data_IF_825800413425
#
_entry.id   IF_825800413425
#
_cell.length_a   1.000
_cell.length_b   1.000
_cell.length_c   1.000
_cell.angle_alpha   90.00
_cell.angle_beta   90.00
_cell.angle_gamma   90.00
#
_symmetry.space_group_name_H-M   'P 1'
#
loop_
_entity.id
_entity.type
_entity.pdbx_description
1 polymer ?
#
# COMPACT_ATOMS: atom_id res chain seq x y z
N UNK A 1 50.25 14.79 -0.87
CA UNK A 1 49.26 15.90 0.18
C UNK A 1 48.25 15.79 -1.28
N UNK A 2 47.29 15.70 -0.94
CA UNK A 2 45.69 15.74 -1.36
C UNK A 2 44.85 14.96 -1.86
N UNK A 3 44.16 14.61 -0.73
CA UNK A 3 43.34 13.36 -0.61
C UNK A 3 41.85 13.74 -0.80
N UNK A 4 40.94 12.88 -1.53
CA UNK A 4 39.40 12.78 -1.07
C UNK A 4 39.04 13.98 -1.76
N UNK A 5 38.66 14.42 -3.20
CA UNK A 5 37.45 14.95 -3.82
C UNK A 5 36.16 14.25 -5.31
N UNK A 6 36.25 12.63 -4.16
CA UNK A 6 35.32 11.90 -4.72
C UNK A 6 34.49 11.76 -3.38
N UNK A 7 33.70 12.83 -2.44
CA UNK A 7 32.54 13.14 -2.09
C UNK A 7 31.51 13.01 -2.63
N UNK A 8 31.37 11.77 -3.58
CA UNK A 8 29.69 11.36 -3.97
C UNK A 8 28.62 11.48 -2.56
N UNK A 9 27.96 12.97 -2.97
CA UNK A 9 27.40 13.17 -1.60
C UNK A 9 26.54 12.10 -1.89
N UNK A 10 26.89 10.97 -0.92
CA UNK A 10 25.75 9.67 -0.32
C UNK A 10 24.53 10.23 0.41
N UNK A 11 23.74 10.60 -0.99
CA UNK A 11 22.22 10.23 -0.30
C UNK A 11 21.89 9.26 0.56
N UNK A 12 21.70 9.44 1.75
CA UNK A 12 21.48 8.45 2.47
C UNK A 12 19.84 8.07 2.10
N UNK A 13 20.72 6.52 1.54
CA UNK A 13 18.98 5.99 1.12
C UNK A 13 18.71 5.09 2.89
N UNK A 14 17.84 6.40 3.12
CA UNK A 14 17.11 5.89 4.04
C UNK A 14 16.37 4.69 3.75
N UNK A 15 16.12 3.58 4.33
CA UNK A 15 15.76 1.85 3.81
C UNK A 15 14.63 2.18 4.55
N UNK A 16 13.31 2.98 4.40
CA UNK A 16 12.47 3.41 5.10
C UNK A 16 11.20 1.64 5.07
N UNK A 17 11.71 1.06 5.62
CA UNK A 17 10.64 -0.66 5.36
C UNK A 17 9.29 -0.11 5.69
N UNK A 18 8.84 -0.43 4.00
CA UNK A 18 7.49 -0.40 3.84
C UNK A 18 6.75 -1.59 4.10
N UNK A 19 5.42 -1.84 4.91
CA UNK A 19 4.79 -3.02 5.55
C UNK A 19 3.19 -2.72 4.75
N UNK A 20 2.95 -3.92 4.46
CA UNK A 20 1.53 -4.21 4.07
C UNK A 20 0.87 -4.73 4.97
N UNK A 21 -0.25 -4.00 5.44
CA UNK A 21 -0.89 -4.72 6.52
C UNK A 21 -2.79 -4.28 6.14
N UNK A 22 -3.54 -5.27 6.17
CA UNK A 22 -5.08 -5.18 6.19
C UNK A 22 -5.22 -3.93 7.44
N UNK A 23 -6.28 -3.10 6.26
CA UNK A 23 -6.95 -2.05 7.60
C UNK A 23 -8.01 -2.80 8.32
N UNK A 24 -7.96 -2.20 9.84
CA UNK A 24 -8.92 -2.48 10.96
C UNK A 24 -10.08 -1.63 11.08
N UNK A 25 -11.20 -1.80 12.06
CA UNK A 25 -12.03 -0.47 11.85
C UNK A 25 -10.95 0.46 13.20
N UNK A 26 -10.13 0.46 13.47
CA UNK A 26 -9.61 1.44 14.26
C UNK A 26 -8.33 1.85 13.59
N UNK A 27 -8.21 1.71 12.28
CA UNK A 27 -7.47 2.24 10.86
C UNK A 27 -8.58 3.83 10.39
N UNK A 28 -9.81 3.28 10.86
CA UNK A 28 -10.99 4.39 9.68
C UNK A 28 -10.61 5.81 9.93
N UNK A 29 -10.37 6.88 10.71
CA UNK A 29 -9.61 7.47 11.10
C UNK A 29 -8.78 7.74 10.28
N UNK A 30 -7.69 7.08 10.43
CA UNK A 30 -6.92 7.26 9.40
C UNK A 30 -6.81 7.09 8.14
N UNK A 31 -7.32 6.06 7.31
CA UNK A 31 -8.17 6.33 6.17
C UNK A 31 -9.01 7.23 5.98
N UNK A 32 -9.99 7.92 6.75
CA UNK A 32 -10.27 9.40 6.67
C UNK A 32 -9.87 10.67 6.55
N UNK A 33 -8.30 10.77 7.35
CA UNK A 33 -7.41 11.44 6.74
C UNK A 33 -7.02 11.45 5.31
N UNK A 34 -6.49 10.39 4.99
CA UNK A 34 -5.99 9.92 4.24
C UNK A 34 -6.55 10.50 2.72
N UNK A 35 -7.80 9.75 2.72
CA UNK A 35 -8.97 10.33 1.59
C UNK A 35 -9.12 11.75 1.32
N UNK A 36 -9.05 12.77 2.61
CA UNK A 36 -9.37 13.70 2.76
C UNK A 36 -8.05 14.51 2.14
N UNK A 37 -7.07 14.48 2.03
CA UNK A 37 -5.33 14.42 1.85
C UNK A 37 -5.44 14.40 0.41
N UNK A 38 -5.99 13.09 -0.73
CA UNK A 38 -6.16 12.74 -1.73
C UNK A 38 -6.88 13.41 -2.61
N UNK A 39 -8.11 14.25 -1.70
CA UNK A 39 -9.26 14.66 -2.34
C UNK A 39 -10.24 13.45 -2.85
N UNK A 40 -10.08 12.44 -2.59
CA UNK A 40 -10.49 11.08 -2.81
C UNK A 40 -11.87 10.57 -1.69
N UNK A 41 -12.44 9.49 -2.35
CA UNK A 41 -13.43 8.80 -1.65
C UNK A 41 -13.00 7.49 -0.20
N UNK A 42 -13.14 7.74 0.94
CA UNK A 42 -12.89 6.80 1.64
C UNK A 42 -13.19 5.71 1.33
N UNK A 43 -11.67 4.46 1.05
CA UNK A 43 -11.88 3.09 0.43
C UNK A 43 -13.00 2.51 1.57
N UNK A 44 -13.90 1.62 0.71
CA UNK A 44 -14.30 0.66 1.95
C UNK A 44 -14.14 -0.55 1.59
N UNK A 45 -14.64 -1.29 2.42
CA UNK A 45 -14.85 -2.96 2.20
C UNK A 45 -13.27 -3.20 2.92
N UNK A 46 -12.73 -4.44 2.76
CA UNK A 46 -11.52 -4.84 2.73
C UNK A 46 -10.57 -3.71 2.27
N UNK A 47 -10.09 -3.34 3.16
CA UNK A 47 -8.25 -2.35 2.55
C UNK A 47 -7.15 -3.06 2.67
N UNK A 48 -6.27 -2.60 2.09
CA UNK A 48 -4.84 -2.91 2.35
C UNK A 48 -4.38 -1.34 2.49
N UNK A 49 -3.42 -1.53 3.57
CA UNK A 49 -2.63 -0.12 4.05
C UNK A 49 -1.17 -0.51 3.74
N UNK A 50 -0.58 0.65 3.09
CA UNK A 50 0.81 0.42 2.78
C UNK A 50 1.35 1.74 3.73
N UNK A 51 2.18 1.42 4.91
CA UNK A 51 2.74 2.67 5.61
C UNK A 51 4.42 2.22 5.47
N UNK A 52 5.21 3.17 5.39
CA UNK A 52 6.61 3.68 5.50
C UNK A 52 6.88 3.87 7.15
N UNK A 53 7.35 3.24 8.13
CA UNK A 53 7.26 3.00 9.12
C UNK A 53 6.29 3.40 10.19
N UNK A 54 6.23 4.20 10.71
CA UNK A 54 4.62 4.96 11.56
C UNK A 54 3.49 5.27 11.20
N UNK A 55 3.75 5.49 9.69
CA UNK A 55 3.12 6.54 8.78
C UNK A 55 2.21 5.62 7.70
N UNK A 56 1.01 6.35 7.28
CA UNK A 56 0.05 5.47 6.57
C UNK A 56 0.58 6.47 5.39
N UNK A 57 0.93 6.21 4.30
CA UNK A 57 1.30 6.85 3.07
C UNK A 57 0.38 6.21 1.86
N UNK A 58 -0.18 5.05 1.63
CA UNK A 58 -1.00 4.63 0.79
C UNK A 58 -2.43 3.64 1.03
N UNK A 59 -3.75 3.55 0.59
CA UNK A 59 -4.60 2.47 0.89
C UNK A 59 -5.01 2.16 -0.63
N UNK A 60 -5.57 0.68 -0.42
CA UNK A 60 -6.21 0.01 -1.53
C UNK A 60 -7.45 -0.27 -1.24
N UNK A 61 -8.57 -0.02 -1.96
CA UNK A 61 -9.49 -1.10 -1.44
C UNK A 61 -9.60 -2.83 -2.64
N UNK A 62 -9.47 -3.23 -1.82
CA UNK A 62 -9.58 -4.81 -3.03
C UNK A 62 -11.40 -5.20 -3.16
N UNK A 63 -12.08 -4.69 -2.67
CA UNK A 63 -13.42 -4.94 -3.29
C UNK A 63 -13.63 -4.18 -4.56
N UNK A 64 -13.54 -2.67 -4.43
CA UNK A 64 -13.70 -1.75 -5.58
C UNK A 64 -12.35 -1.60 -6.80
N UNK A 65 -11.61 -2.40 -5.61
CA UNK A 65 -9.78 -1.62 -6.39
C UNK A 65 -9.24 -0.18 -6.39
N UNK A 66 -9.99 0.78 -5.55
CA UNK A 66 -10.02 2.02 -5.18
C UNK A 66 -9.04 2.10 -4.82
N UNK A 67 -8.05 3.10 -4.74
CA UNK A 67 -6.46 3.51 -4.52
C UNK A 67 -6.33 4.95 -3.97
N UNK A 68 -6.20 5.52 -2.48
CA UNK A 68 -5.66 6.31 -2.23
C UNK A 68 -5.00 6.50 -1.42
N UNK A 69 -3.97 7.95 -2.41
CA UNK A 69 -2.08 8.00 -1.84
C UNK A 69 -1.89 9.57 -1.29
N UNK A 70 -0.82 9.43 -0.62
CA UNK A 70 -0.89 10.68 0.11
C UNK A 70 0.48 11.63 -1.24
N UNK A 71 -0.62 12.41 -1.39
CA UNK A 71 -0.08 12.96 -2.31
C UNK A 71 0.99 14.31 -2.24
N UNK A 72 1.81 14.22 -1.14
CA UNK A 72 2.48 15.03 -0.31
C UNK A 72 3.69 14.17 -0.23
N UNK A 73 3.67 12.76 -0.44
CA UNK A 73 4.56 11.91 -0.51
C UNK A 73 5.12 11.34 -1.39
N UNK A 74 6.48 10.69 -2.05
CA UNK A 74 6.49 9.92 -3.01
C UNK A 74 6.11 8.64 -3.00
N UNK A 75 4.23 8.61 -2.83
CA UNK A 75 3.51 7.35 -2.37
C UNK A 75 3.45 6.83 -3.69
N UNK A 76 3.94 6.67 -4.56
CA UNK A 76 3.24 6.22 -6.21
C UNK A 76 4.28 4.75 -5.81
N UNK A 77 5.55 4.20 -5.69
CA UNK A 77 6.03 3.26 -5.22
C UNK A 77 4.95 2.65 -4.19
N UNK A 78 4.33 2.79 -3.38
CA UNK A 78 3.77 2.00 -2.33
C UNK A 78 2.15 1.90 -2.97
N UNK A 79 1.61 2.49 -3.69
CA UNK A 79 0.17 2.34 -4.46
C UNK A 79 1.01 0.98 -5.90
N UNK A 80 2.30 0.88 -6.56
CA UNK A 80 2.87 0.05 -7.03
C UNK A 80 2.09 -1.40 -6.47
N UNK A 81 3.35 -1.52 -5.30
CA UNK A 81 3.27 -2.51 -4.53
C UNK A 81 1.91 -3.17 -3.87
N UNK A 82 0.75 -2.36 -3.26
CA UNK A 82 -0.59 -2.71 -3.00
C UNK A 82 -1.35 -3.56 -4.25
N UNK A 83 -1.08 -2.73 -5.47
CA UNK A 83 -1.26 -3.28 -6.64
C UNK A 83 -1.13 -5.06 -6.91
N UNK A 84 0.01 -4.48 -6.67
CA UNK A 84 0.76 -5.91 -6.87
C UNK A 84 0.56 -6.79 -5.68
N UNK A 85 0.64 -6.67 -4.59
CA UNK A 85 -0.54 -7.59 -3.47
C UNK A 85 -1.72 -7.60 -3.81
N UNK A 86 -2.81 -7.08 -3.82
CA UNK A 86 -4.06 -6.86 -4.17
C UNK A 86 -4.71 -8.15 -5.15
N UNK A 87 -3.82 -7.91 -6.16
CA UNK A 87 -3.60 -8.96 -7.57
C UNK A 87 -3.20 -10.51 -6.98
N UNK A 88 -2.31 -10.62 -6.44
CA UNK A 88 -1.23 -11.94 -5.60
C UNK A 88 -2.80 -12.32 -4.88
N UNK A 89 -4.21 -12.01 -4.07
CA UNK A 89 -4.64 -12.22 -2.77
C UNK A 89 -5.63 -12.02 -3.91
N UNK A 90 -6.13 -11.57 -5.10
CA UNK A 90 -7.10 -12.18 -5.65
C UNK A 90 -6.90 -13.49 -6.40
N UNK A 91 -5.82 -13.69 -6.78
CA UNK A 91 -5.65 -14.78 -7.63
C UNK A 91 -5.41 -16.11 -6.57
N UNK A 92 -5.28 -16.16 -5.02
CA UNK A 92 -5.29 -16.92 -4.58
C UNK A 92 -6.85 -17.31 -3.93
N UNK A 93 -8.05 -16.39 -4.02
CA UNK A 93 -9.27 -16.78 -3.47
C UNK A 93 -9.31 -17.55 -4.59
N UNK A 94 -9.70 -16.76 -5.91
CA UNK A 94 -9.59 -17.69 -6.98
C UNK A 94 -9.47 -19.27 -7.49
N UNK A 95 -8.38 -19.45 -6.49
CA UNK A 95 -7.52 -20.26 -6.12
C UNK A 95 -8.10 -21.53 -5.17
N UNK A 96 -8.63 -20.56 -3.68
CA UNK A 96 -9.32 -21.35 -3.07
C UNK A 96 -10.96 -21.86 -3.48
N UNK A 97 -11.16 -21.07 -4.28
CA UNK A 97 -12.86 -21.11 -4.63
C UNK A 97 -12.99 -21.91 -5.90
N UNK A 98 -12.04 -23.08 -6.49
CA UNK A 98 -12.53 -24.24 -7.04
C UNK A 98 -14.30 -24.44 -6.40
N UNK A 99 -14.96 -24.59 -7.49
CA UNK A 99 -16.37 -25.44 -6.78
C UNK A 99 -16.12 -26.70 -6.72
N UNK A 100 -15.99 -27.42 -5.62
CA UNK A 100 -16.41 -29.24 -6.04
C UNK A 100 -17.62 -29.15 -7.13
N UNK A 101 -17.42 -29.32 -8.23
CA UNK A 101 -18.18 -30.05 -8.45
C UNK A 101 -18.72 -31.35 -8.19
N UNK A 102 -19.59 -31.68 -7.77
CA UNK A 102 -20.58 -32.27 -7.09
C UNK A 102 -21.18 -32.98 -8.39
N UNK A 103 -20.63 -34.00 -9.37
CA UNK A 103 -21.23 -35.08 -10.02
C UNK A 103 -22.28 -35.76 -9.01
N UNK A 104 -23.35 -35.95 -9.02
CA UNK A 104 -24.58 -36.57 -8.64
C UNK A 104 -24.69 -37.71 -10.05
#
# INVERSE_FOLDING_TARGET
MFNQLTRRKEIPVTHSTLRIRQARQTDAAALERLAALDSSQIPVGEVLLAEVGDELWAALSLDDGHAVADPLRPSADAVLLLGQRSRQLRRRERRGAHPRLRFA
#
